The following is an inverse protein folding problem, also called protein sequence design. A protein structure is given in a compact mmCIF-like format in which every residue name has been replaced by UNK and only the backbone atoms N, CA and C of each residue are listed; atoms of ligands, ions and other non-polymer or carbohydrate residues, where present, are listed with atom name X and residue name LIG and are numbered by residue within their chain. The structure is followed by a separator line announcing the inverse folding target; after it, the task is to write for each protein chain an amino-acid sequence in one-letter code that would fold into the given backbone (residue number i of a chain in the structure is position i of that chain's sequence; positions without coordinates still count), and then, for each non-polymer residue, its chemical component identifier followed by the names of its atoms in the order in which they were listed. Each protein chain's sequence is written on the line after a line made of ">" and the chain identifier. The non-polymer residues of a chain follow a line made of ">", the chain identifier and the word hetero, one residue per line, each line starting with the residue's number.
data_IF_226859599189
#
_entry.id   IF_226859599189
#
_cell.length_a   1.000
_cell.length_b   1.000
_cell.length_c   1.000
_cell.angle_alpha   90.00
_cell.angle_beta   90.00
_cell.angle_gamma   90.00
#
_symmetry.space_group_name_H-M   'P 1'
#
loop_
_entity.id
_entity.type
_entity.pdbx_description
1 polymer ?
#
# COMPACT_ATOMS: atom_id res chain seq x y z
N UNK A 1 1.02 -39.42 19.11
CA UNK A 1 1.57 -38.25 18.18
C UNK A 1 2.65 -38.67 18.26
N UNK A 2 3.54 -39.18 17.19
CA UNK A 2 5.34 -39.64 17.37
C UNK A 2 6.00 -38.01 17.56
N UNK A 3 7.06 -38.43 17.67
CA UNK A 3 8.06 -36.72 17.39
C UNK A 3 8.05 -35.96 16.38
N UNK A 4 8.12 -37.54 15.22
CA UNK A 4 8.32 -37.53 13.83
C UNK A 4 7.61 -36.06 13.47
N UNK A 5 6.11 -36.51 13.75
CA UNK A 5 4.99 -35.78 13.30
C UNK A 5 4.89 -34.56 13.27
N UNK A 6 5.59 -34.16 14.57
CA UNK A 6 5.48 -32.72 14.99
C UNK A 6 6.66 -31.58 14.49
N UNK A 7 8.17 -32.57 13.74
CA UNK A 7 9.28 -32.37 13.22
C UNK A 7 9.02 -31.90 11.90
N UNK A 8 8.04 -32.63 11.14
CA UNK A 8 7.70 -32.71 9.86
C UNK A 8 6.57 -31.54 9.45
N UNK A 9 5.63 -31.66 10.76
CA UNK A 9 4.78 -30.48 10.52
C UNK A 9 4.99 -28.88 10.86
N UNK A 10 5.98 -28.50 11.82
CA UNK A 10 7.28 -27.56 11.82
C UNK A 10 7.67 -27.30 10.29
N UNK A 11 8.48 -28.27 9.56
CA UNK A 11 9.25 -27.87 8.44
C UNK A 11 8.06 -27.52 7.53
N UNK A 12 7.26 -28.32 7.67
CA UNK A 12 6.38 -28.20 6.30
C UNK A 12 5.89 -26.88 6.51
N UNK A 13 5.53 -25.96 7.50
CA UNK A 13 4.81 -25.05 8.32
C UNK A 13 5.70 -23.47 7.95
N UNK A 14 7.26 -23.65 7.91
CA UNK A 14 8.48 -23.01 7.75
C UNK A 14 8.81 -23.29 6.00
N UNK A 15 8.42 -23.71 5.48
CA UNK A 15 8.26 -23.64 3.89
C UNK A 15 7.62 -22.41 3.64
N UNK A 16 8.42 -21.55 2.69
CA UNK A 16 7.64 -20.62 2.17
C UNK A 16 6.61 -21.10 1.27
N UNK A 17 5.34 -20.28 1.00
CA UNK A 17 4.60 -20.59 0.40
C UNK A 17 4.81 -20.31 -0.96
N UNK A 18 5.41 -20.94 -1.83
CA UNK A 18 5.64 -20.40 -3.12
C UNK A 18 5.16 -20.62 -4.29
N UNK A 19 4.51 -19.80 -5.03
CA UNK A 19 3.88 -19.58 -6.08
C UNK A 19 4.59 -19.75 -7.34
N UNK A 20 3.55 -20.71 -8.36
CA UNK A 20 4.55 -20.69 -9.86
C UNK A 20 4.11 -19.59 -10.26
N UNK A 21 5.30 -19.09 -11.15
CA UNK A 21 4.64 -17.96 -12.03
C UNK A 21 3.52 -18.28 -12.66
N UNK A 22 2.83 -19.03 -13.02
CA UNK A 22 1.42 -18.94 -13.71
C UNK A 22 0.71 -18.48 -12.64
N UNK A 23 0.78 -18.94 -11.60
CA UNK A 23 -0.27 -18.46 -10.35
C UNK A 23 0.23 -17.26 -9.66
N UNK A 24 1.23 -16.37 -9.94
CA UNK A 24 1.67 -15.56 -9.67
C UNK A 24 1.43 -14.46 -10.73
N UNK A 25 1.30 -14.67 -11.96
CA UNK A 25 0.96 -13.85 -13.16
C UNK A 25 -0.95 -14.11 -13.01
N UNK A 26 -1.31 -14.93 -12.62
CA UNK A 26 -2.80 -15.19 -12.45
C UNK A 26 -3.23 -13.87 -11.63
N UNK A 27 -2.50 -13.62 -10.25
CA UNK A 27 -2.76 -12.58 -9.18
C UNK A 27 -2.53 -11.57 -9.84
N UNK A 28 -1.19 -11.01 -10.41
CA UNK A 28 -0.91 -9.35 -11.27
C UNK A 28 -2.01 -9.28 -11.78
N UNK A 29 -2.52 -10.29 -12.50
CA UNK A 29 -3.84 -10.12 -13.54
C UNK A 29 -4.88 -9.49 -12.93
N UNK A 30 -5.66 -9.99 -12.04
CA UNK A 30 -6.99 -9.77 -11.16
C UNK A 30 -6.63 -8.69 -10.23
N UNK A 31 -5.28 -8.33 -9.30
CA UNK A 31 -5.02 -7.39 -8.34
C UNK A 31 -3.40 -6.72 -8.19
N UNK A 32 -3.54 -5.45 -9.17
CA UNK A 32 -2.32 -4.54 -9.62
C UNK A 32 -0.92 -4.51 -7.96
N UNK A 33 -2.04 -4.54 -6.68
CA UNK A 33 -1.53 -4.72 -5.50
C UNK A 33 -0.29 -5.69 -5.36
N UNK A 34 -0.04 -6.70 -6.03
CA UNK A 34 0.21 -8.30 -5.96
C UNK A 34 1.95 -7.67 -6.81
N UNK A 35 2.12 -6.52 -7.35
CA UNK A 35 3.71 -6.54 -8.25
C UNK A 35 3.99 -5.15 -7.00
N UNK A 36 2.86 -4.27 -6.61
CA UNK A 36 3.34 -3.45 -6.22
C UNK A 36 4.21 -3.17 -4.80
N UNK A 37 5.29 -2.17 -5.24
CA UNK A 37 6.65 -1.80 -4.89
C UNK A 37 5.81 -1.03 -3.48
N UNK A 38 7.22 -0.98 -2.71
CA UNK A 38 7.00 -0.25 -0.95
C UNK A 38 6.09 0.86 -0.77
N UNK A 39 7.11 1.77 -1.81
CA UNK A 39 6.29 3.28 -2.06
C UNK A 39 5.15 3.23 -2.70
N UNK A 40 4.27 2.40 -3.52
CA UNK A 40 3.38 2.18 -4.28
C UNK A 40 2.57 1.76 -3.29
N UNK A 41 2.67 0.58 -2.31
CA UNK A 41 1.50 0.40 -1.11
C UNK A 41 1.39 1.15 -0.23
N UNK A 42 2.31 2.33 -0.38
CA UNK A 42 2.15 3.31 1.26
C UNK A 42 0.80 4.11 0.56
N UNK A 43 1.29 4.53 -0.79
CA UNK A 43 -0.16 5.45 -1.60
C UNK A 43 -0.91 4.94 -1.63
N UNK A 44 -1.04 3.53 -2.12
CA UNK A 44 -2.45 2.74 -1.77
C UNK A 44 -3.08 3.02 -0.79
N UNK A 45 -2.39 2.99 0.58
CA UNK A 45 -2.96 3.18 1.92
C UNK A 45 -3.36 4.34 2.32
N UNK A 46 -2.44 5.52 2.18
CA UNK A 46 -2.81 6.97 2.15
C UNK A 46 -4.26 6.98 1.42
N UNK A 47 -4.34 6.95 0.41
CA UNK A 47 -5.54 6.63 -0.43
C UNK A 47 -5.00 8.10 -1.22
N UNK A 48 -6.51 8.53 -1.99
CA UNK A 48 -6.40 9.60 -2.92
C UNK A 48 -6.52 11.23 -2.25
N UNK A 49 -5.51 12.16 -3.33
CA UNK A 49 -5.88 13.29 -2.68
C UNK A 49 -7.20 14.38 -2.90
N UNK A 50 -7.53 15.30 -1.82
CA UNK A 50 -8.68 16.32 -2.12
C UNK A 50 -7.63 17.17 -2.59
N UNK A 51 -8.27 17.91 -3.92
CA UNK A 51 -7.57 18.72 -4.57
C UNK A 51 -8.14 20.10 -3.91
N UNK A 52 -7.28 21.25 -3.14
CA UNK A 52 -7.29 22.15 -2.61
C UNK A 52 -7.17 23.68 -3.51
N UNK A 53 -7.58 24.41 -3.39
CA UNK A 53 -7.49 26.00 -4.28
C UNK A 53 -7.12 26.62 -2.78
N UNK A 54 -5.62 26.79 -3.07
CA UNK A 54 -5.59 28.21 -1.80
C UNK A 54 -5.24 29.39 -2.35
N UNK A 55 -5.94 29.98 -2.63
CA UNK A 55 -6.62 31.38 -3.10
C UNK A 55 -7.44 31.26 -2.34
N UNK A 56 -8.63 30.59 -2.26
CA UNK A 56 -9.83 30.53 -1.48
C UNK A 56 -9.68 31.29 0.27
N UNK A 57 -8.23 30.86 0.87
CA UNK A 57 -8.04 30.71 2.22
C UNK A 57 -7.16 31.69 2.44
N UNK A 58 -6.80 33.17 2.54
CA UNK A 58 -5.47 34.15 3.10
C UNK A 58 -4.54 33.21 3.71
N UNK A 59 -4.55 32.46 4.90
CA UNK A 59 -3.66 31.67 5.14
C UNK A 59 -2.48 30.76 4.34
N UNK A 60 -3.26 29.97 3.30
CA UNK A 60 -2.89 28.91 2.68
C UNK A 60 -2.48 29.94 1.14
N UNK A 61 -2.87 31.01 0.84
CA UNK A 61 -2.78 31.89 -0.34
C UNK A 61 -1.38 32.09 0.09
N UNK A 62 -1.08 32.33 1.61
CA UNK A 62 1.07 32.94 1.36
C UNK A 62 1.32 31.94 1.39
N UNK A 63 1.50 30.83 2.06
CA UNK A 63 1.89 29.45 2.44
C UNK A 63 2.11 28.93 0.58
N UNK A 64 1.15 28.74 0.18
CA UNK A 64 1.70 27.92 -1.14
C UNK A 64 1.30 29.11 -2.49
N UNK A 65 1.07 30.02 -2.05
CA UNK A 65 1.22 30.85 -3.38
C UNK A 65 0.06 30.68 -4.64
N UNK A 66 -0.90 30.62 -4.19
CA UNK A 66 -2.35 30.23 -4.60
C UNK A 66 -2.33 29.01 -5.62
N UNK A 67 -1.52 28.27 -5.40
CA UNK A 67 -1.64 26.91 -6.12
C UNK A 67 -2.73 26.27 -5.71
N UNK A 68 -2.97 24.82 -6.84
CA UNK A 68 -4.21 24.17 -6.35
C UNK A 68 -2.89 23.39 -5.66
N UNK A 69 -3.05 22.96 -4.39
CA UNK A 69 -2.56 21.57 -3.87
C UNK A 69 -3.20 20.59 -3.63
N UNK A 70 -2.48 19.21 -3.75
CA UNK A 70 -2.93 17.74 -3.11
C UNK A 70 -2.82 17.32 -1.61
N UNK A 71 -4.24 17.51 -1.09
CA UNK A 71 -3.92 17.28 0.21
C UNK A 71 -4.61 16.25 0.78
N UNK A 72 -3.82 14.84 1.20
CA UNK A 72 -4.40 13.85 1.93
C UNK A 72 -5.54 13.57 3.09
N UNK A 73 -6.13 13.37 3.06
CA UNK A 73 -7.36 13.40 4.10
C UNK A 73 -6.48 12.52 5.45
N UNK A 74 -5.45 11.69 5.22
CA UNK A 74 -4.93 10.61 6.08
C UNK A 74 -3.87 11.63 7.31
N UNK A 75 -3.82 12.92 6.24
CA UNK A 75 -2.72 13.62 7.61
C UNK A 75 -3.65 14.92 7.58
N UNK A 76 -4.86 15.08 7.63
CA UNK A 76 -5.44 16.33 8.23
C UNK A 76 -5.58 16.89 9.97
N UNK A 77 -4.84 16.26 10.27
CA UNK A 77 -4.26 16.78 11.73
C UNK A 77 -2.69 17.50 11.53
N UNK A 78 -1.97 17.61 10.79
CA UNK A 78 -0.81 17.90 10.37
C UNK A 78 -0.72 19.22 9.54
#
# INVERSE_FOLDING_TARGET
>A
MNIFDHYRQRYEAAKDEEFTLQEFLTICRQDRSAYANAAERLLMAIGEPNMVDTAQEPRLSRLFSNRVVARYPAFEEF
#
